data_IF_632210172106
#
_entry.id   IF_632210172106
#
_cell.length_a   1.000
_cell.length_b   1.000
_cell.length_c   1.000
_cell.angle_alpha   90.00
_cell.angle_beta   90.00
_cell.angle_gamma   90.00
#
_symmetry.space_group_name_H-M   'P 1'
#
loop_
_entity.id
_entity.type
_entity.pdbx_description
1 polymer ?
#
# COMPACT_ATOMS: atom_id res chain seq x y z
N UNK A 1 25.75 3.65 -6.88
CA UNK A 1 25.50 4.71 -5.82
C UNK A 1 24.47 5.72 -6.66
N UNK A 2 23.26 4.98 -6.31
CA UNK A 2 22.23 6.27 -6.77
C UNK A 2 21.46 7.17 -5.65
N UNK A 3 21.81 8.81 -6.24
CA UNK A 3 22.07 10.16 -5.32
C UNK A 3 19.70 9.74 -5.38
N UNK A 4 19.55 10.16 -4.17
CA UNK A 4 18.48 9.85 -3.80
C UNK A 4 17.83 11.69 -3.82
N UNK A 5 17.10 12.25 -4.44
CA UNK A 5 16.82 13.64 -4.05
C UNK A 5 15.25 13.70 -3.57
N UNK A 6 15.55 14.25 -2.34
CA UNK A 6 14.03 14.56 -1.31
C UNK A 6 13.74 15.66 -1.93
N UNK A 7 13.05 16.14 -3.06
CA UNK A 7 11.95 16.37 -3.40
C UNK A 7 10.52 16.25 -2.81
N UNK A 8 9.58 17.02 -2.22
CA UNK A 8 8.57 16.92 -1.57
C UNK A 8 7.76 15.20 -1.77
N UNK A 9 7.97 14.56 -0.28
CA UNK A 9 7.91 13.36 0.01
C UNK A 9 7.35 12.28 -0.96
N UNK A 10 7.81 11.76 -2.34
CA UNK A 10 7.07 11.37 -3.07
C UNK A 10 7.67 9.45 -2.63
N UNK A 11 6.63 8.77 -2.37
CA UNK A 11 7.27 7.08 -2.45
C UNK A 11 6.80 6.51 -3.71
N UNK A 12 6.86 5.32 -4.68
CA UNK A 12 6.43 4.45 -5.33
C UNK A 12 6.16 3.03 -4.48
N UNK A 13 5.69 2.51 -4.95
CA UNK A 13 5.21 1.12 -4.22
C UNK A 13 5.34 0.59 -6.04
N UNK A 14 6.38 -0.74 -5.25
CA UNK A 14 6.57 -1.87 -6.59
C UNK A 14 5.08 -2.49 -6.95
N UNK A 15 4.96 -2.49 -8.48
CA UNK A 15 3.63 -3.40 -8.82
C UNK A 15 3.35 -4.20 -7.86
N UNK A 16 3.93 -5.48 -7.19
CA UNK A 16 2.95 -6.64 -6.31
C UNK A 16 2.47 -5.97 -5.54
N UNK A 17 3.07 -4.82 -4.20
CA UNK A 17 2.46 -4.19 -3.54
C UNK A 17 1.33 -3.48 -3.49
N UNK A 18 1.66 -2.75 -4.71
CA UNK A 18 -0.01 -2.08 -5.21
C UNK A 18 -0.93 -2.86 -5.49
N UNK A 19 -0.76 -3.81 -6.56
CA UNK A 19 -1.55 -4.96 -6.56
C UNK A 19 -2.10 -5.94 -5.74
N UNK A 20 -1.54 -6.00 -4.34
CA UNK A 20 -1.40 -6.90 -3.35
C UNK A 20 -2.59 -5.85 -2.35
N UNK A 21 -2.52 -4.37 -2.13
CA UNK A 21 -2.91 -3.64 -1.97
C UNK A 21 -4.16 -3.79 -2.28
N UNK A 22 -4.81 -3.91 -3.42
CA UNK A 22 -5.78 -3.60 -4.30
C UNK A 22 -6.53 -4.77 -4.92
N UNK A 23 -6.09 -5.81 -4.73
CA UNK A 23 -6.57 -7.81 -4.56
C UNK A 23 -7.10 -7.46 -3.25
N UNK A 24 -6.08 -7.26 -2.72
CA UNK A 24 -7.01 -7.12 -0.78
C UNK A 24 -7.84 -6.33 -0.52
N UNK A 25 -8.07 -5.44 -1.24
CA UNK A 25 -9.80 -4.68 -0.74
C UNK A 25 -9.39 -3.67 -0.19
N UNK A 26 -7.68 -3.30 0.20
CA UNK A 26 -7.44 -2.66 1.33
C UNK A 26 -7.73 -0.82 1.00
N UNK A 27 -8.03 -0.46 -0.77
CA UNK A 27 -8.36 1.06 -0.73
C UNK A 27 -10.25 0.88 -0.49
N UNK A 28 -10.44 0.08 -1.30
CA UNK A 28 -11.54 -0.04 -1.16
C UNK A 28 -12.63 -0.01 0.28
N UNK A 29 -11.81 -0.86 1.18
CA UNK A 29 -12.14 -0.71 2.66
C UNK A 29 -12.29 0.67 3.38
N UNK A 30 -11.13 1.26 3.21
CA UNK A 30 -10.57 2.00 3.56
C UNK A 30 -11.38 3.50 2.93
N UNK A 31 -12.04 3.78 1.87
CA UNK A 31 -12.23 4.86 1.17
C UNK A 31 -13.65 4.49 1.62
N UNK A 32 -14.51 3.08 2.13
CA UNK A 32 -15.53 2.89 2.54
C UNK A 32 -15.71 3.29 3.99
N UNK A 33 -14.62 3.61 4.69
CA UNK A 33 -14.64 3.81 6.02
C UNK A 33 -14.41 5.28 6.52
N UNK A 34 -13.90 6.14 5.63
CA UNK A 34 -13.24 7.54 5.68
C UNK A 34 -13.77 8.30 4.77
N UNK A 35 -14.63 8.10 3.88
CA UNK A 35 -14.87 8.81 3.12
C UNK A 35 -14.42 9.10 1.99
N UNK A 36 -13.22 8.62 1.45
CA UNK A 36 -12.20 8.81 0.69
C UNK A 36 -12.40 8.03 -0.65
N UNK A 37 -11.83 8.58 -1.65
CA UNK A 37 -11.92 8.19 -3.29
C UNK A 37 -10.69 7.34 -3.64
N UNK A 38 -9.70 7.17 -2.82
CA UNK A 38 -8.58 6.79 -3.70
C UNK A 38 -8.02 5.68 -4.64
N UNK A 39 -8.44 5.78 -5.80
CA UNK A 39 -8.23 4.74 -6.77
C UNK A 39 -6.63 4.62 -7.21
N UNK A 40 -6.12 3.02 -7.90
CA UNK A 40 -5.36 2.43 -8.31
C UNK A 40 -5.01 3.31 -9.76
N UNK A 41 -4.51 4.09 -10.06
CA UNK A 41 -3.85 5.01 -11.14
C UNK A 41 -4.16 6.25 -11.14
N UNK A 42 -4.77 7.42 -9.57
CA UNK A 42 -4.89 8.33 -9.27
C UNK A 42 -3.84 8.81 -8.25
N UNK A 43 -3.55 10.06 -8.71
CA UNK A 43 -2.97 10.75 -7.73
C UNK A 43 -3.25 11.66 -6.68
N UNK A 44 -3.44 10.89 -5.40
CA UNK A 44 -4.78 11.89 -5.05
C UNK A 44 -3.70 12.58 -3.05
N UNK A 45 -3.88 13.96 -2.76
CA UNK A 45 -3.61 14.40 -1.68
C UNK A 45 -3.87 14.00 -0.55
N UNK A 46 -3.27 13.35 0.36
CA UNK A 46 -4.08 13.09 1.87
C UNK A 46 -3.31 13.62 2.63
N UNK A 47 -4.03 14.56 3.42
CA UNK A 47 -3.84 15.75 4.59
C UNK A 47 -3.21 14.42 5.91
N UNK A 48 -2.58 15.22 7.07
CA UNK A 48 -2.16 14.84 7.88
C UNK A 48 -3.17 14.00 8.51
N UNK A 49 -4.45 13.91 9.35
CA UNK A 49 -5.32 13.04 9.06
C UNK A 49 -5.87 11.60 8.74
N UNK A 50 -6.04 12.20 7.31
CA UNK A 50 -6.32 10.63 6.53
C UNK A 50 -5.15 10.11 6.77
N UNK A 51 -3.73 10.44 6.61
CA UNK A 51 -2.06 10.20 6.43
C UNK A 51 -2.24 8.90 8.07
N UNK A 52 -2.72 9.68 8.90
CA UNK A 52 -2.62 8.64 10.52
C UNK A 52 -3.61 7.73 10.02
N UNK A 53 -5.04 7.57 9.58
CA UNK A 53 -5.60 6.99 9.51
C UNK A 53 -5.02 5.60 8.25
N UNK A 54 -3.96 6.06 7.76
CA UNK A 54 -3.93 4.79 6.25
C UNK A 54 -2.57 4.10 7.22
N UNK A 55 -1.77 4.48 7.94
CA UNK A 55 -0.83 4.11 8.80
C UNK A 55 -1.49 3.24 9.50
N UNK A 56 -2.33 3.62 10.43
CA UNK A 56 -3.39 2.59 11.13
C UNK A 56 -3.96 1.56 10.19
N UNK A 57 -4.33 1.27 9.41
CA UNK A 57 -4.81 0.89 8.26
C UNK A 57 -3.72 -0.19 7.81
N UNK A 58 -2.41 0.37 7.44
CA UNK A 58 -1.61 -0.69 7.10
C UNK A 58 -0.66 -1.13 8.79
N UNK A 59 -0.78 -0.30 9.83
CA UNK A 59 -0.61 -1.71 10.64
C UNK A 59 -0.68 -2.86 10.71
N UNK A 60 -2.45 -3.06 10.57
CA UNK A 60 -3.50 -4.27 10.69
C UNK A 60 -2.63 -4.89 9.42
N UNK A 61 -1.98 -4.78 8.01
CA UNK A 61 -1.73 -5.64 6.77
C UNK A 61 -0.42 -6.01 7.95
N UNK A 62 0.01 -5.40 8.17
CA UNK A 62 1.81 -5.88 8.69
C UNK A 62 1.28 -6.52 10.06
N UNK A 63 0.34 -6.36 10.85
CA UNK A 63 -0.08 -7.55 11.65
C UNK A 63 -0.11 -8.70 11.24
N UNK A 64 -1.33 -8.29 10.16
CA UNK A 64 -1.28 -9.63 9.11
C UNK A 64 -0.13 -10.75 8.78
N UNK A 65 0.43 -9.92 8.10
CA UNK A 65 1.18 -10.78 7.25
C UNK A 65 2.51 -11.42 8.53
N UNK A 66 3.12 -10.56 9.21
CA UNK A 66 3.86 -10.72 10.61
C UNK A 66 3.13 -12.53 10.88
N UNK A 67 2.12 -12.88 10.85
CA UNK A 67 1.44 -13.28 12.13
C UNK A 67 1.06 -14.72 11.02
N UNK A 68 1.23 -15.04 9.51
CA UNK A 68 0.93 -15.78 8.78
C UNK A 68 1.85 -16.69 8.53
N UNK A 69 1.57 -17.80 8.79
CA UNK A 69 2.63 -18.73 8.52
C UNK A 69 2.97 -19.77 7.36
N UNK A 70 3.18 -18.78 6.23
CA UNK A 70 3.38 -18.98 5.16
C UNK A 70 4.65 -18.33 4.36
N UNK A 71 5.05 -18.90 3.50
CA UNK A 71 6.27 -18.25 3.14
C UNK A 71 6.00 -17.31 2.27
N UNK A 72 4.55 -17.24 1.31
CA UNK A 72 4.82 -16.60 0.07
C UNK A 72 3.15 -16.29 -0.01
N UNK A 73 2.92 -14.99 -0.49
CA UNK A 73 1.23 -14.38 -0.92
C UNK A 73 1.17 -14.71 -2.22
N UNK A 74 -0.03 -15.70 -2.19
CA UNK A 74 -0.75 -15.85 -3.71
C UNK A 74 -1.97 -15.10 -3.43
N UNK A 75 -2.01 -14.32 -4.86
CA UNK A 75 -2.90 -13.22 -4.46
C UNK A 75 -3.32 -13.31 -5.78
N UNK A 76 -4.48 -12.76 -6.57
CA UNK A 76 -5.67 -12.98 -8.09
C UNK A 76 -4.68 -11.13 -8.63
N UNK A 77 -4.12 -11.37 -9.47
CA UNK A 77 -3.39 -10.29 -10.11
C UNK A 77 -4.20 -9.59 -11.68
N UNK A 78 -5.19 -10.87 -12.12
CA UNK A 78 -5.87 -10.59 -13.22
C UNK A 78 -7.27 -11.39 -13.48
N UNK A 79 -8.25 -11.31 -13.81
CA UNK A 79 -9.16 -11.61 -14.34
C UNK A 79 -8.78 -12.12 -15.61
N UNK A 80 -9.23 -12.75 -16.78
CA UNK A 80 -9.61 -13.13 -17.70
C UNK A 80 -10.61 -13.55 -18.46
N UNK A 81 -10.54 -12.89 -19.96
CA UNK A 81 -12.37 -13.01 -20.57
C UNK A 81 -13.01 -14.33 -20.56
N UNK A 82 -12.03 -15.16 -19.89
CA UNK A 82 -12.79 -16.95 -20.16
C UNK A 82 -13.53 -17.27 -18.49
N UNK A 83 -13.78 -16.07 -17.85
CA UNK A 83 -14.11 -16.62 -16.57
C UNK A 83 -12.57 -16.90 -15.25
N UNK A 84 -11.31 -16.93 -16.12
CA UNK A 84 -10.67 -17.64 -15.06
C UNK A 84 -9.21 -16.39 -14.48
N UNK A 85 -8.78 -16.98 -13.28
CA UNK A 85 -7.80 -15.84 -12.48
C UNK A 85 -6.77 -15.86 -12.91
N UNK A 86 -5.79 -15.15 -12.88
CA UNK A 86 -4.00 -15.16 -13.07
C UNK A 86 -3.90 -15.32 -11.26
N UNK A 87 -3.03 -16.00 -10.63
CA UNK A 87 -2.36 -15.69 -9.71
C UNK A 87 -0.79 -15.66 -9.85
N UNK A 88 -0.26 -15.06 -8.81
CA UNK A 88 0.37 -14.40 -9.04
C UNK A 88 1.40 -14.43 -7.53
N UNK A 89 1.98 -15.63 -7.21
CA UNK A 89 3.12 -15.52 -5.53
C UNK A 89 4.18 -14.52 -5.33
N UNK A 90 4.21 -13.98 -4.35
CA UNK A 90 5.08 -13.16 -3.90
C UNK A 90 6.23 -13.60 -2.60
N UNK A 91 7.36 -13.54 -2.19
CA UNK A 91 7.82 -13.55 -0.70
C UNK A 91 6.83 -12.50 0.15
N UNK A 92 6.39 -13.41 1.41
CA UNK A 92 5.44 -12.73 2.16
C UNK A 92 7.04 -11.12 2.74
N UNK A 93 7.88 -12.19 2.92
CA UNK A 93 9.15 -11.10 3.67
C UNK A 93 9.21 -9.89 2.49
N UNK A 94 9.34 -9.68 1.18
CA UNK A 94 9.11 -8.44 0.55
C UNK A 94 8.25 -7.61 0.77
N UNK A 95 6.91 -8.72 0.76
CA UNK A 95 5.68 -7.69 0.92
C UNK A 95 5.47 -6.98 2.20
N UNK A 96 6.36 -7.36 3.20
CA UNK A 96 6.22 -7.27 4.50
C UNK A 96 7.59 -6.23 4.54
N UNK A 97 8.17 -5.93 4.13
CA UNK A 97 9.39 -5.27 4.19
C UNK A 97 9.20 -3.85 3.23
N UNK A 98 8.51 -3.97 2.55
CA UNK A 98 8.07 -3.21 1.60
C UNK A 98 7.09 -2.53 2.32
N UNK A 99 5.87 -2.54 2.79
CA UNK A 99 4.56 -2.01 3.48
C UNK A 99 5.20 -1.27 4.73
N UNK A 100 6.36 -2.08 5.45
CA UNK A 100 6.49 -1.44 6.58
C UNK A 100 7.27 -0.16 5.97
N UNK A 101 8.06 -0.45 5.63
CA UNK A 101 8.73 0.99 4.36
C UNK A 101 8.03 1.98 4.28
N UNK A 102 6.45 1.64 3.47
CA UNK A 102 5.75 2.94 2.71
C UNK A 102 4.88 3.10 4.61
N UNK A 103 4.91 2.61 5.23
CA UNK A 103 3.84 2.70 6.81
C UNK A 103 5.10 3.76 7.43
N UNK A 104 6.49 3.56 7.14
CA UNK A 104 7.59 4.74 7.94
C UNK A 104 7.90 5.45 7.14
N UNK A 105 7.55 5.78 6.28
CA UNK A 105 7.54 7.05 5.36
C UNK A 105 6.53 7.97 5.74
N UNK A 106 4.78 7.18 6.03
CA UNK A 106 4.02 7.63 5.96
C UNK A 106 3.71 8.98 7.45
N UNK A 107 4.65 7.53 8.30
CA UNK A 107 4.48 7.85 9.85
C UNK A 107 5.48 9.33 10.40
N UNK A 108 6.68 9.49 9.10
CA UNK A 108 7.77 10.53 8.91
C UNK A 108 6.80 11.65 8.51
N UNK A 109 6.06 11.85 7.34
CA UNK A 109 5.80 12.70 6.81
C UNK A 109 4.50 13.19 7.97
N UNK A 110 3.24 12.52 8.31
CA UNK A 110 2.62 12.80 9.11
C UNK A 110 3.18 13.86 10.81
N UNK A 111 4.34 13.02 11.29
CA UNK A 111 5.03 13.57 12.12
C UNK A 111 6.12 14.83 11.70
N UNK A 112 6.26 15.49 10.87
CA UNK A 112 6.52 16.76 10.24
C UNK A 112 5.25 17.65 9.78
N UNK A 113 4.18 17.27 9.87
CA UNK A 113 2.24 18.04 9.55
C UNK A 113 2.59 18.04 7.93
N UNK A 114 3.15 17.16 7.33
CA UNK A 114 3.11 17.16 5.57
C UNK A 114 1.88 16.61 5.10
N UNK A 115 1.37 17.05 4.55
CA UNK A 115 0.67 16.24 2.93
C UNK A 115 1.09 15.42 1.99
N UNK A 116 0.66 14.45 2.10
CA UNK A 116 1.65 13.60 0.94
C UNK A 116 0.49 13.27 -0.53
N UNK A 117 1.44 13.37 -1.59
CA UNK A 117 0.32 12.52 -2.66
C UNK A 117 0.73 11.25 -2.80
N UNK A 118 -0.47 10.69 -2.35
CA UNK A 118 -0.37 8.86 -2.90
C UNK A 118 -0.42 8.68 -4.59
N UNK A 119 0.54 8.16 -5.05
CA UNK A 119 0.38 7.12 -6.24
C UNK A 119 0.35 5.69 -6.46
N UNK A 120 -0.85 5.01 -6.67
CA UNK A 120 -1.62 4.04 -5.98
C UNK A 120 -1.31 2.62 -7.16
#
# INVERSE_FOLDING_TARGET
>A
MASMKNEGGKIHLSGPLSEWLFSSKFWFDFNARHGTMFDQFEEDDADVPIVNAIVEALDVKVSFLQNLGVSDIEFVYRWTPEQGFLKISVPRESLLSELVRFRDFLVDAAAKNHCVTLSL
#
